data_IF_850598737023
#
_entry.id   IF_850598737023
#
_cell.length_a   1.000
_cell.length_b   1.000
_cell.length_c   1.000
_cell.angle_alpha   90.00
_cell.angle_beta   90.00
_cell.angle_gamma   90.00
#
_symmetry.space_group_name_H-M   'P 1'
#
loop_
_entity.id
_entity.type
_entity.pdbx_description
1 polymer ?
#
# COMPACT_ATOMS: atom_id res chain seq x y z
N UNK A 1 14.04 15.43 14.92
CA UNK A 1 14.92 15.46 13.60
C UNK A 1 14.14 16.06 12.48
N UNK A 2 13.00 15.10 12.22
CA UNK A 2 11.99 15.61 11.00
C UNK A 2 11.74 16.67 11.25
N UNK A 3 11.13 17.92 12.00
CA UNK A 3 10.93 19.12 12.39
C UNK A 3 12.19 19.68 12.08
N UNK A 4 13.56 19.43 12.68
CA UNK A 4 13.83 20.24 12.45
C UNK A 4 14.64 20.50 10.54
N UNK A 5 14.63 19.16 10.36
CA UNK A 5 15.10 19.19 8.76
C UNK A 5 14.48 20.08 7.43
N UNK A 6 12.89 20.23 8.16
CA UNK A 6 12.40 21.13 7.59
C UNK A 6 12.08 22.52 7.77
N UNK A 7 12.41 22.85 8.67
CA UNK A 7 12.78 24.52 9.84
C UNK A 7 14.07 24.27 8.39
N UNK A 8 14.95 23.88 7.84
CA UNK A 8 16.48 23.81 7.35
C UNK A 8 16.11 24.10 6.15
N UNK A 9 14.95 23.99 5.75
CA UNK A 9 14.82 23.69 4.18
C UNK A 9 15.06 22.62 3.32
N UNK A 10 14.86 21.58 3.58
CA UNK A 10 15.35 19.80 3.65
C UNK A 10 14.10 19.47 2.66
N UNK A 11 13.61 19.74 0.86
CA UNK A 11 12.89 18.98 -0.28
C UNK A 11 12.24 17.51 0.39
N UNK A 12 11.67 17.84 1.16
CA UNK A 12 10.54 16.45 0.89
C UNK A 12 10.12 15.83 -0.50
N UNK A 13 9.95 15.07 -1.04
CA UNK A 13 8.82 14.31 -2.10
C UNK A 13 8.23 12.89 -1.53
N UNK A 14 7.81 12.56 -2.89
CA UNK A 14 6.93 11.28 -2.56
C UNK A 14 7.61 10.19 -1.66
N UNK A 15 9.01 10.20 -1.82
CA UNK A 15 9.81 8.87 -1.07
C UNK A 15 9.73 9.67 0.43
N UNK A 16 9.56 10.58 0.95
CA UNK A 16 9.45 10.67 2.30
C UNK A 16 7.94 10.25 2.71
N UNK A 17 6.53 9.84 2.09
CA UNK A 17 5.60 9.28 2.74
C UNK A 17 5.90 7.76 2.14
N UNK A 18 6.70 7.49 1.66
CA UNK A 18 6.90 6.39 0.79
C UNK A 18 7.85 5.26 1.90
N UNK A 19 8.82 5.77 2.10
CA UNK A 19 9.70 5.38 3.15
C UNK A 19 9.52 5.23 5.17
N UNK A 20 7.94 6.04 4.80
CA UNK A 20 7.49 6.16 6.54
C UNK A 20 7.08 5.13 5.92
N UNK A 21 5.65 4.86 4.93
CA UNK A 21 4.88 3.63 5.10
C UNK A 21 5.44 2.09 5.05
N UNK A 22 6.89 1.47 4.27
CA UNK A 22 7.64 0.61 4.19
C UNK A 22 7.89 0.59 5.65
N UNK A 23 8.53 1.75 6.27
CA UNK A 23 8.92 1.52 7.83
C UNK A 23 7.80 1.27 8.61
N UNK A 24 6.36 1.58 8.38
CA UNK A 24 5.22 1.34 9.37
C UNK A 24 5.32 2.96 10.46
N UNK A 25 5.60 3.99 10.11
CA UNK A 25 5.84 5.05 11.04
C UNK A 25 4.68 6.04 10.80
N UNK A 26 3.80 5.51 10.93
CA UNK A 26 2.28 6.08 10.96
C UNK A 26 2.35 7.82 11.51
N UNK A 27 2.67 7.99 12.94
CA UNK A 27 2.85 9.33 13.13
C UNK A 27 3.14 9.80 11.84
N UNK A 28 4.68 10.00 11.71
CA UNK A 28 5.45 10.03 10.61
C UNK A 28 4.86 10.49 9.50
N UNK A 29 3.81 9.79 8.94
CA UNK A 29 3.10 9.59 7.88
C UNK A 29 1.89 11.17 7.76
N UNK A 30 1.55 11.01 8.99
CA UNK A 30 0.06 11.82 9.14
C UNK A 30 0.95 13.47 9.41
N UNK A 31 1.83 13.42 10.14
CA UNK A 31 2.64 14.57 10.23
C UNK A 31 3.48 15.16 9.10
N UNK A 32 4.05 14.12 7.94
CA UNK A 32 4.12 15.15 6.91
C UNK A 32 3.28 15.25 6.01
N UNK A 33 2.20 14.42 5.69
CA UNK A 33 0.48 14.88 5.01
C UNK A 33 0.34 16.13 6.03
N UNK A 34 -0.23 16.29 6.65
CA UNK A 34 -0.14 17.42 7.61
C UNK A 34 0.27 18.72 7.18
N UNK A 35 1.44 18.72 6.49
CA UNK A 35 2.46 19.63 6.63
C UNK A 35 2.81 19.86 4.97
N UNK A 36 1.90 19.07 3.92
CA UNK A 36 1.97 19.17 2.39
C UNK A 36 2.87 18.36 2.17
N UNK A 37 3.69 17.04 1.88
CA UNK A 37 4.07 16.63 1.80
C UNK A 37 3.19 15.94 0.49
N UNK A 38 4.05 15.40 -0.68
CA UNK A 38 3.18 14.82 -1.87
C UNK A 38 3.54 13.63 -1.86
N UNK A 39 2.37 12.88 -1.82
CA UNK A 39 2.59 11.31 -2.10
C UNK A 39 1.85 10.81 -3.62
N UNK A 40 1.98 9.14 -3.52
CA UNK A 40 1.64 8.97 -4.64
C UNK A 40 1.17 7.17 -4.07
N UNK A 41 0.98 6.61 -5.71
CA UNK A 41 0.09 5.04 -5.57
C UNK A 41 1.16 4.11 -4.62
N UNK A 42 2.66 4.42 -4.74
CA UNK A 42 3.73 4.07 -3.98
C UNK A 42 3.68 3.87 -2.43
N UNK A 43 2.86 4.75 -1.93
CA UNK A 43 2.65 5.09 -0.70
C UNK A 43 1.67 3.96 0.04
N UNK A 44 0.82 3.33 -0.61
CA UNK A 44 -0.20 2.56 -0.46
C UNK A 44 0.08 1.03 -0.74
N UNK A 45 0.95 1.07 -2.12
CA UNK A 45 1.65 -0.42 -1.95
C UNK A 45 2.84 -0.59 -1.15
N UNK A 46 3.60 0.11 -0.85
CA UNK A 46 4.76 -0.26 0.83
C UNK A 46 3.91 -0.48 2.08
N UNK A 47 2.85 0.60 2.12
CA UNK A 47 2.07 0.13 3.43
C UNK A 47 1.25 -1.30 3.00
N UNK A 48 0.65 -1.42 1.98
CA UNK A 48 0.53 -2.86 1.35
C UNK A 48 1.34 -4.35 1.91
N UNK A 49 2.52 -3.79 0.87
CA UNK A 49 3.82 -5.14 1.03
C UNK A 49 4.35 -4.95 2.48
N UNK A 50 4.59 -4.29 3.37
CA UNK A 50 5.21 -4.20 4.84
C UNK A 50 4.12 -4.81 5.95
N UNK A 51 2.77 -4.66 5.26
CA UNK A 51 1.39 -5.28 6.10
C UNK A 51 1.13 -4.23 6.63
N UNK A 52 1.22 -3.15 6.82
CA UNK A 52 0.72 -1.93 7.75
C UNK A 52 -0.74 -1.67 7.48
N UNK A 53 -1.85 -2.30 7.92
CA UNK A 53 -3.12 -2.28 7.74
C UNK A 53 -3.85 -0.81 7.80
N UNK A 54 -3.59 -0.72 9.23
CA UNK A 54 -4.23 0.54 9.51
C UNK A 54 -3.73 2.25 9.10
N UNK A 55 -2.36 1.38 8.58
CA UNK A 55 -1.42 3.03 7.43
C UNK A 55 -2.44 3.01 6.38
N UNK A 56 -2.42 1.69 5.49
CA UNK A 56 -3.10 1.53 4.54
C UNK A 56 -4.47 2.47 4.05
N UNK A 57 -5.43 1.78 5.47
CA UNK A 57 -6.19 2.64 5.06
C UNK A 57 -6.63 4.03 6.00
N UNK A 58 -5.68 4.43 6.77
CA UNK A 58 -5.46 5.91 6.95
C UNK A 58 -5.15 6.49 5.70
N UNK A 59 -4.18 6.14 4.67
CA UNK A 59 -3.60 7.03 3.72
C UNK A 59 -4.78 6.85 2.80
N UNK A 60 -5.39 5.65 2.35
CA UNK A 60 -6.68 6.00 1.17
C UNK A 60 -7.57 6.84 2.07
N UNK A 61 -8.23 6.43 3.55
CA UNK A 61 -9.27 7.24 4.05
C UNK A 61 -8.72 9.19 3.61
N UNK A 62 -7.62 9.34 3.67
CA UNK A 62 -7.47 10.82 3.16
C UNK A 62 -6.50 11.38 2.15
N UNK A 63 -6.76 10.28 1.40
CA UNK A 63 -6.75 10.92 -0.02
C UNK A 63 -5.27 10.35 -1.08
N UNK A 64 -4.85 9.14 -0.43
CA UNK A 64 -3.87 8.81 -0.92
C UNK A 64 -4.09 7.58 -2.21
N UNK A 65 -3.79 8.02 -3.59
CA UNK A 65 -4.28 7.33 -4.80
C UNK A 65 -3.40 6.11 -4.89
N UNK A 66 -4.09 5.32 -4.90
CA UNK A 66 -3.88 3.70 -5.04
C UNK A 66 -4.05 2.86 -6.56
N UNK A 67 -3.15 1.71 -6.94
CA UNK A 67 -3.43 1.17 -8.39
C UNK A 67 -3.47 -0.13 -8.14
N UNK A 68 -3.72 -0.93 -8.90
CA UNK A 68 -3.16 -2.48 -8.76
C UNK A 68 -2.12 -3.00 -8.08
N UNK A 69 -1.06 -2.34 -7.99
CA UNK A 69 0.15 -2.63 -7.51
C UNK A 69 0.08 -2.86 -5.68
N UNK A 70 -1.41 -2.42 -5.10
CA UNK A 70 -1.22 -2.20 -3.69
C UNK A 70 -1.98 -3.76 -3.33
N UNK A 71 -2.69 -4.17 -4.47
CA UNK A 71 -3.68 -5.68 -4.10
C UNK A 71 -2.27 -6.58 -4.40
N UNK A 72 -1.21 -6.67 -5.55
CA UNK A 72 -0.40 -7.60 -6.13
C UNK A 72 0.59 -7.53 -4.80
N UNK A 73 0.98 -6.13 -3.97
CA UNK A 73 2.03 -6.00 -3.07
C UNK A 73 1.20 -6.88 -1.74
N UNK A 74 -0.13 -6.87 -1.55
CA UNK A 74 -0.57 -7.69 -0.02
C UNK A 74 -0.19 -9.19 -0.44
N UNK A 75 -0.46 -9.41 -2.00
CA UNK A 75 -0.87 -10.89 -2.54
C UNK A 75 0.94 -11.13 -2.22
N UNK A 76 1.31 -11.14 -2.63
CA UNK A 76 3.26 -11.17 -2.59
C UNK A 76 3.70 -11.69 -0.99
N UNK A 77 2.78 -10.95 -0.16
CA UNK A 77 3.57 -10.74 1.01
C UNK A 77 2.78 -11.55 1.73
N UNK A 78 1.74 -12.00 1.72
CA UNK A 78 0.57 -13.05 2.32
C UNK A 78 0.07 -12.13 3.27
N UNK A 79 -0.42 -11.19 2.86
CA UNK A 79 -1.47 -9.63 4.10
C UNK A 79 -2.75 -10.11 3.19
N UNK A 80 -3.93 -11.17 3.39
CA UNK A 80 -4.61 -11.51 3.26
C UNK A 80 -5.95 -10.30 3.58
N UNK A 81 -5.97 -10.06 4.78
CA UNK A 81 -6.99 -9.25 5.27
C UNK A 81 -6.68 -7.80 4.34
N UNK A 82 -5.43 -7.48 4.12
CA UNK A 82 -5.55 -5.99 3.62
C UNK A 82 -5.71 -6.25 2.13
N UNK A 83 -5.60 -7.49 1.85
CA UNK A 83 -6.11 -7.63 0.25
C UNK A 83 -7.83 -7.79 -0.01
N UNK A 84 -8.41 -8.23 0.80
CA UNK A 84 -9.75 -8.04 1.26
C UNK A 84 -10.31 -6.85 1.51
N UNK A 85 -9.62 -5.90 2.53
CA UNK A 85 -10.09 -4.84 2.56
C UNK A 85 -10.02 -3.49 1.48
N UNK A 86 -8.78 -3.72 0.29
CA UNK A 86 -8.50 -3.38 -0.37
C UNK A 86 -9.66 -3.36 -1.51
N UNK A 87 -9.71 -4.64 -1.83
CA UNK A 87 -11.19 -4.63 -2.85
C UNK A 87 -12.43 -4.25 -2.41
N UNK A 88 -12.73 -4.44 -1.43
CA UNK A 88 -14.07 -4.12 -0.83
C UNK A 88 -14.15 -2.44 -0.73
N UNK A 89 -12.86 -1.65 -1.07
CA UNK A 89 -12.91 -0.36 -0.73
C UNK A 89 -13.11 0.49 -2.01
N UNK A 90 -12.81 -0.65 -3.38
CA UNK A 90 -12.48 -0.37 -4.92
C UNK A 90 -11.63 -0.18 -5.35
N UNK A 91 -10.26 -0.48 -4.97
CA UNK A 91 -8.77 -0.85 -5.31
C UNK A 91 -8.82 -1.58 -6.23
N UNK A 92 -8.07 -1.08 -7.12
CA UNK A 92 -8.41 -2.22 -8.97
C UNK A 92 -7.52 -3.35 -8.48
N UNK A 93 -7.69 -4.26 -9.24
CA UNK A 93 -6.29 -5.27 -9.36
C UNK A 93 -6.58 -6.30 -10.74
N UNK A 94 -5.38 -6.74 -11.41
CA UNK A 94 -5.00 -7.01 -12.34
C UNK A 94 -4.96 -8.99 -12.19
N UNK A 95 -4.47 -9.61 -13.03
CA UNK A 95 -3.67 -11.45 -12.99
C UNK A 95 -2.36 -11.19 -11.80
N UNK A 96 -1.83 -9.88 -12.21
CA UNK A 96 -0.55 -9.81 -11.16
C UNK A 96 -0.30 -10.32 -9.64
N UNK A 97 -2.30 -10.22 -9.07
CA UNK A 97 -2.55 -10.04 -7.78
C UNK A 97 -2.51 -11.92 -7.51
N UNK A 98 -2.78 -12.61 -8.62
CA UNK A 98 -2.60 -13.76 -8.56
C UNK A 98 -1.32 -14.75 -9.26
N UNK A 99 -0.44 -13.75 -9.93
CA UNK A 99 0.97 -14.72 -9.89
C UNK A 99 1.62 -14.28 -8.88
N UNK A 100 1.44 -12.98 -8.03
CA UNK A 100 2.10 -13.03 -6.94
C UNK A 100 2.07 -13.97 -5.58
N UNK A 101 0.78 -14.26 -5.85
CA UNK A 101 0.17 -14.99 -4.68
C UNK A 101 0.77 -16.57 -4.82
N UNK A 102 0.72 -16.85 -6.50
CA UNK A 102 1.33 -18.01 -6.75
C UNK A 102 2.86 -18.51 -6.47
N UNK A 103 3.64 -16.97 -7.02
CA UNK A 103 4.90 -17.45 -7.40
C UNK A 103 5.65 -17.48 -5.61
N UNK A 104 5.07 -17.15 -4.20
CA UNK A 104 5.29 -16.93 -3.01
C UNK A 104 4.59 -17.65 -2.66
N UNK A 105 3.96 -18.68 -2.80
CA UNK A 105 2.90 -19.70 -2.05
C UNK A 105 1.59 -19.24 -1.59
N UNK A 106 1.10 -18.37 -1.68
CA UNK A 106 0.15 -18.20 -0.84
C UNK A 106 -1.06 -18.38 -1.38
N UNK A 107 -1.14 -19.74 -0.38
CA UNK A 107 -2.53 -20.29 -1.29
C UNK A 107 -3.37 -19.70 -1.00
N UNK A 108 -3.93 -19.56 0.64
CA UNK A 108 -4.88 -18.82 1.17
C UNK A 108 -5.30 -17.80 0.24
N UNK A 109 -4.51 -16.69 -0.28
CA UNK A 109 -4.70 -15.29 -1.26
C UNK A 109 -5.15 -15.94 -2.40
N UNK A 110 -4.53 -17.06 -3.29
CA UNK A 110 -4.41 -17.38 -4.45
C UNK A 110 -6.32 -18.35 -4.55
N UNK A 111 -6.93 -18.69 -3.60
CA UNK A 111 -7.82 -19.00 -3.69
C UNK A 111 -9.18 -18.51 -3.67
N UNK A 112 -8.59 -17.39 -2.33
CA UNK A 112 -10.08 -16.31 -2.38
C UNK A 112 -9.73 -15.06 -3.99
N UNK A 113 -9.02 -15.17 -3.95
CA UNK A 113 -8.75 -14.13 -5.03
C UNK A 113 -9.04 -14.82 -6.23
N UNK A 114 -9.18 -16.15 -6.87
CA UNK A 114 -9.79 -16.94 -7.92
C UNK A 114 -11.30 -16.90 -7.43
N UNK A 115 -11.68 -17.36 -6.10
CA UNK A 115 -13.22 -17.15 -6.16
C UNK A 115 -14.20 -15.71 -5.92
N UNK A 116 -13.37 -14.65 -6.05
CA UNK A 116 -13.48 -13.69 -5.55
C UNK A 116 -13.42 -12.29 -7.27
N UNK A 117 -13.00 -13.28 -8.92
CA UNK A 117 -12.74 -13.47 -10.03
C UNK A 117 -11.65 -11.71 -10.07
N UNK A 118 -10.63 -12.16 -9.49
CA UNK A 118 -9.56 -11.54 -9.93
C UNK A 118 -9.36 -12.31 -11.35
N UNK A 119 -8.73 -11.59 -12.48
CA UNK A 119 -8.16 -12.14 -14.07
C UNK A 119 -7.56 -13.01 -13.93
N UNK A 120 -7.65 -13.82 -14.44
CA UNK A 120 -6.68 -14.82 -14.74
C UNK A 120 -5.62 -14.15 -16.02
N UNK A 121 -4.42 -14.68 -16.29
CA UNK A 121 -3.79 -14.03 -17.43
C UNK A 121 -4.27 -14.70 -18.97
N UNK A 122 -4.30 -14.15 -19.41
CA UNK A 122 -4.88 -14.64 -21.21
C UNK A 122 -3.73 -15.14 -21.86
#
# INVERSE_FOLDING_TARGET
MLKWARENGCPWNEWTCRGAAESGHLEILKWARENGCPWDESTCCCAAESGHFEMLKWAHENGCPWDERTCSCASEHGHLEILKWARENGCPWNSDTIIAAEGNGQIEILKWARDNGCPSYE
#
